data_IF_460504319384
#
_entry.id   IF_460504319384
#
_cell.length_a   1.000
_cell.length_b   1.000
_cell.length_c   1.000
_cell.angle_alpha   90.00
_cell.angle_beta   90.00
_cell.angle_gamma   90.00
#
_symmetry.space_group_name_H-M   'P 1'
#
loop_
_entity.id
_entity.type
_entity.pdbx_description
1 polymer ?
#
# COMPACT_ATOMS: atom_id res chain seq x y z
N UNK A 1 16.26 20.55 18.59
CA UNK A 1 15.02 20.33 17.82
C UNK A 1 14.48 19.65 18.37
N UNK A 2 14.21 18.75 19.51
CA UNK A 2 13.21 17.91 19.76
C UNK A 2 11.79 18.48 20.44
N UNK A 3 11.48 19.46 20.86
CA UNK A 3 10.03 19.80 20.97
C UNK A 3 9.56 20.47 20.11
N UNK A 4 10.11 20.72 18.64
CA UNK A 4 9.19 21.23 17.40
C UNK A 4 8.55 19.69 16.93
N UNK A 5 9.92 18.66 16.59
CA UNK A 5 9.33 17.75 16.22
C UNK A 5 8.14 16.54 17.09
N UNK A 6 7.97 17.22 18.63
CA UNK A 6 7.12 16.49 19.51
C UNK A 6 5.89 17.33 18.98
N UNK A 7 5.59 18.33 18.93
CA UNK A 7 4.01 19.27 17.99
C UNK A 7 3.84 18.58 16.85
N UNK A 8 4.94 18.34 15.99
CA UNK A 8 4.52 17.26 14.43
C UNK A 8 3.91 15.92 14.73
N UNK A 9 4.47 15.26 15.92
CA UNK A 9 4.17 14.28 16.14
C UNK A 9 2.64 13.97 16.37
N UNK A 10 2.44 14.94 17.56
CA UNK A 10 1.19 14.79 17.85
C UNK A 10 -0.25 15.04 16.82
N UNK A 11 -0.01 16.04 16.37
CA UNK A 11 -0.77 16.30 15.34
C UNK A 11 -0.94 15.53 14.16
N UNK A 12 -0.09 14.58 14.12
CA UNK A 12 0.00 13.56 12.73
C UNK A 12 -0.15 12.47 13.31
N UNK A 13 -0.61 11.84 14.81
CA UNK A 13 -1.09 10.91 15.84
C UNK A 13 -2.82 11.40 16.07
N UNK A 14 -2.74 12.50 15.69
CA UNK A 14 -4.84 13.01 16.03
C UNK A 14 -5.26 12.42 15.06
N UNK A 15 -6.40 10.97 15.39
CA UNK A 15 -7.39 10.90 14.78
C UNK A 15 -8.04 11.87 14.13
N UNK A 16 -8.57 11.96 12.89
CA UNK A 16 -9.95 13.07 12.72
C UNK A 16 -10.77 12.14 11.65
N UNK A 17 -10.44 11.22 12.17
CA UNK A 17 -11.64 10.36 11.03
C UNK A 17 -13.27 10.69 11.34
N UNK A 18 -13.77 10.83 12.47
CA UNK A 18 -14.77 11.41 13.28
C UNK A 18 -15.72 12.70 12.43
N UNK A 19 -13.94 13.55 12.43
CA UNK A 19 -14.32 15.08 12.16
C UNK A 19 -14.57 15.24 10.50
N UNK A 20 -13.57 14.23 10.12
CA UNK A 20 -14.45 14.66 8.66
C UNK A 20 -15.50 13.41 7.86
N UNK A 21 -15.85 12.83 8.64
CA UNK A 21 -16.73 12.08 8.71
C UNK A 21 -18.53 13.17 8.87
N UNK A 22 -18.14 13.79 10.02
CA UNK A 22 -19.05 14.75 10.00
C UNK A 22 -19.39 15.83 9.08
N UNK A 23 -18.05 16.45 8.64
CA UNK A 23 -17.94 17.37 7.45
C UNK A 23 -18.60 16.62 6.64
N UNK A 24 -18.33 15.49 6.05
CA UNK A 24 -18.79 14.99 4.42
C UNK A 24 -20.13 14.58 4.67
N UNK A 25 -20.83 14.63 5.91
CA UNK A 25 -22.46 14.71 5.95
C UNK A 25 -23.43 15.78 6.28
N UNK A 26 -22.49 16.89 6.37
CA UNK A 26 -22.56 18.15 6.27
C UNK A 26 -22.76 18.86 4.92
N UNK A 27 -22.49 17.82 4.14
CA UNK A 27 -21.72 18.36 2.50
C UNK A 27 -23.16 17.05 1.79
N UNK A 28 -23.33 16.51 2.54
CA UNK A 28 -24.85 14.92 1.67
C UNK A 28 -23.80 14.50 0.98
N UNK A 29 -22.50 13.78 1.68
CA UNK A 29 -21.97 12.83 1.41
C UNK A 29 -21.71 11.92 2.54
N UNK A 30 -21.31 10.47 1.64
CA UNK A 30 -21.49 9.02 2.78
C UNK A 30 -20.11 9.63 3.50
N UNK A 31 -20.88 9.37 4.85
CA UNK A 31 -19.80 9.58 6.01
C UNK A 31 -18.35 8.44 5.85
N UNK A 32 -18.54 7.35 5.30
CA UNK A 32 -17.97 6.15 4.59
C UNK A 32 -18.05 6.02 3.66
N UNK A 33 -16.93 6.46 3.01
CA UNK A 33 -16.70 6.38 1.25
C UNK A 33 -16.64 5.00 0.84
N UNK A 34 -15.67 4.34 1.50
CA UNK A 34 -15.52 3.31 1.11
C UNK A 34 -16.60 2.11 1.01
N UNK A 35 -17.47 2.09 2.59
CA UNK A 35 -18.75 1.59 2.51
C UNK A 35 -19.62 1.89 1.25
N UNK A 36 -20.18 3.22 0.84
CA UNK A 36 -20.89 3.60 0.19
C UNK A 36 -20.19 3.31 -1.64
N UNK A 37 -18.83 2.88 -1.57
CA UNK A 37 -18.41 2.44 -2.62
C UNK A 37 -18.87 0.99 -2.82
N UNK A 38 -18.66 0.30 -2.09
CA UNK A 38 -18.68 -1.00 -1.83
C UNK A 38 -20.01 -1.51 -2.02
N UNK A 39 -21.47 -0.77 -1.74
CA UNK A 39 -22.73 -1.10 -1.81
C UNK A 39 -23.08 -0.58 -3.30
N UNK A 40 -22.10 0.65 -3.79
CA UNK A 40 -22.73 1.03 -5.44
C UNK A 40 -22.23 -0.08 -6.11
N UNK A 41 -21.64 -0.97 -5.95
CA UNK A 41 -21.35 -1.83 -6.76
C UNK A 41 -20.34 -1.78 -7.90
N UNK A 42 -19.77 -0.52 -8.20
CA UNK A 42 -18.86 0.21 -9.27
C UNK A 42 -17.91 -1.47 -9.35
N UNK A 43 -17.46 -1.58 -8.01
CA UNK A 43 -16.09 -2.64 -8.53
C UNK A 43 -16.31 -3.72 -9.59
N UNK A 44 -17.72 -4.59 -9.42
CA UNK A 44 -18.00 -5.25 -9.70
C UNK A 44 -18.23 -4.85 -11.65
N UNK A 45 -18.81 -3.70 -12.22
CA UNK A 45 -18.78 -3.24 -12.86
C UNK A 45 -18.04 -2.81 -13.87
N UNK A 46 -17.14 -2.21 -12.83
CA UNK A 46 -15.52 -2.66 -13.61
C UNK A 46 -14.64 -3.60 -14.14
N UNK A 47 -14.89 -4.91 -13.34
CA UNK A 47 -14.41 -5.91 -13.30
C UNK A 47 -15.08 -6.58 -14.38
N UNK A 48 -16.44 -6.57 -15.22
CA UNK A 48 -17.49 -7.07 -16.02
C UNK A 48 -16.67 -6.34 -17.07
N UNK A 49 -16.67 -4.73 -17.11
CA UNK A 49 -16.22 -4.29 -18.15
C UNK A 49 -14.83 -4.41 -18.93
N UNK A 50 -13.98 -4.62 -17.79
CA UNK A 50 -12.73 -4.63 -17.98
C UNK A 50 -11.96 -6.48 -18.59
N UNK A 51 -13.16 -7.16 -18.91
CA UNK A 51 -12.75 -8.30 -19.01
C UNK A 51 -12.24 -8.61 -20.31
N UNK A 52 -10.16 -8.85 -20.75
CA UNK A 52 -9.66 -9.27 -21.92
C UNK A 52 -9.15 -7.69 -21.75
N UNK A 53 -9.51 -6.78 -21.16
CA UNK A 53 -8.74 -5.41 -21.30
C UNK A 53 -6.96 -5.44 -20.95
N UNK A 54 -6.03 -4.60 -21.84
CA UNK A 54 -4.79 -4.60 -21.67
C UNK A 54 -4.17 -4.04 -20.03
N UNK A 55 -3.89 -4.49 -18.97
CA UNK A 55 -3.53 -3.83 -18.26
C UNK A 55 -2.82 -2.87 -18.24
N UNK A 56 -2.93 -1.58 -18.31
CA UNK A 56 -2.52 -0.24 -18.13
C UNK A 56 -1.42 0.05 -16.97
N UNK A 57 -0.71 -0.37 -16.92
CA UNK A 57 0.30 -0.38 -15.94
C UNK A 57 1.95 -0.26 -16.22
N UNK A 58 2.58 0.79 -15.70
CA UNK A 58 3.95 0.78 -15.55
C UNK A 58 5.04 -0.01 -15.53
N UNK A 59 4.95 -0.73 -16.90
CA UNK A 59 5.80 -1.84 -17.33
C UNK A 59 4.91 -2.87 -17.65
N UNK A 60 3.12 -2.86 -17.91
CA UNK A 60 2.79 -3.91 -19.12
C UNK A 60 3.00 -4.07 -20.41
N UNK A 61 3.88 -4.98 -20.61
CA UNK A 61 4.04 -5.00 -21.65
C UNK A 61 4.44 -6.57 -22.01
N UNK A 62 3.35 -6.98 -23.45
CA UNK A 62 3.28 -8.28 -23.35
C UNK A 62 4.47 -8.07 -24.18
N UNK A 63 5.27 -9.70 -23.13
CA UNK A 63 6.18 -10.27 -24.17
C UNK A 63 6.17 -11.96 -24.63
N UNK A 64 5.61 -11.46 -25.99
CA UNK A 64 5.20 -12.08 -27.11
C UNK A 64 6.81 -12.45 -27.70
N UNK A 65 7.62 -13.16 -27.25
CA UNK A 65 9.13 -13.78 -27.60
C UNK A 65 9.77 -14.32 -26.18
N UNK A 66 9.77 -15.55 -25.92
CA UNK A 66 10.58 -16.28 -25.28
C UNK A 66 12.41 -15.31 -25.53
N UNK A 67 12.85 -15.51 -25.11
CA UNK A 67 14.34 -14.42 -24.93
C UNK A 67 14.65 -13.16 -24.94
N UNK A 68 15.86 -13.00 -24.32
CA UNK A 68 16.10 -11.46 -23.89
C UNK A 68 15.54 -10.49 -23.13
N UNK A 69 15.04 -10.33 -21.99
CA UNK A 69 15.18 -8.95 -20.89
C UNK A 69 15.66 -9.55 -19.26
N UNK A 70 16.63 -10.73 -19.17
CA UNK A 70 17.29 -11.16 -18.03
C UNK A 70 17.77 -10.03 -17.08
N UNK A 71 18.59 -9.25 -18.53
CA UNK A 71 19.32 -7.60 -17.92
C UNK A 71 18.69 -6.26 -17.77
N UNK A 72 18.18 -6.19 -17.27
CA UNK A 72 17.59 -4.60 -17.05
C UNK A 72 16.93 -4.21 -15.83
N UNK A 73 16.86 -4.84 -15.07
CA UNK A 73 16.11 -4.95 -14.01
C UNK A 73 16.55 -5.93 -12.74
N UNK A 74 17.90 -5.67 -12.09
CA UNK A 74 18.75 -6.49 -10.78
C UNK A 74 18.34 -5.54 -10.01
N UNK A 75 17.31 -5.52 -8.97
CA UNK A 75 17.32 -4.65 -7.72
C UNK A 75 18.11 -5.48 -6.80
N UNK A 76 19.61 -5.36 -5.99
CA UNK A 76 19.92 -5.37 -5.05
C UNK A 76 20.20 -6.86 -4.53
N UNK A 77 20.80 -7.17 -5.13
CA UNK A 77 20.96 -9.09 -4.09
C UNK A 77 22.73 -8.22 -3.37
N UNK A 78 21.72 -7.99 -2.40
CA UNK A 78 22.84 -7.97 -1.41
C UNK A 78 23.43 -9.20 -0.87
N UNK A 79 24.44 -9.67 -0.82
CA UNK A 79 24.76 -10.57 -0.35
C UNK A 79 24.58 -11.26 0.85
N UNK A 80 24.12 -12.10 1.63
CA UNK A 80 23.46 -12.84 2.84
C UNK A 80 25.00 -13.22 3.02
N UNK A 81 25.31 -11.91 3.75
CA UNK A 81 27.02 -12.62 5.17
C UNK A 81 27.02 -14.08 5.74
N UNK A 82 27.23 -14.99 5.61
CA UNK A 82 27.20 -15.92 6.55
C UNK A 82 27.13 -15.91 7.99
N UNK A 83 26.63 -14.69 8.86
CA UNK A 83 26.72 -14.84 10.08
C UNK A 83 25.31 -13.81 10.79
N UNK A 84 24.68 -15.49 10.77
CA UNK A 84 23.19 -15.39 11.61
C UNK A 84 24.07 -16.10 12.20
N UNK A 85 24.32 -15.50 13.41
CA UNK A 85 24.24 -16.67 14.78
C UNK A 85 23.67 -16.30 15.48
N UNK A 86 23.44 -17.36 16.15
CA UNK A 86 22.22 -18.07 17.26
C UNK A 86 22.28 -17.35 17.95
N UNK A 87 20.84 -16.22 18.04
CA UNK A 87 21.21 -15.74 19.76
C UNK A 87 19.99 -16.81 20.58
N UNK A 88 20.42 -17.97 21.23
CA UNK A 88 19.90 -18.82 21.78
C UNK A 88 20.50 -18.27 23.27
N UNK A 89 20.27 -16.99 23.72
CA UNK A 89 20.20 -16.71 25.12
C UNK A 89 20.35 -17.99 25.80
N UNK A 90 21.15 -18.56 26.29
CA UNK A 90 21.09 -19.95 27.46
C UNK A 90 20.95 -18.82 28.87
N UNK A 91 20.31 -18.83 29.57
CA UNK A 91 19.48 -18.73 30.85
C UNK A 91 20.46 -19.83 31.63
N UNK A 92 21.44 -19.47 32.73
CA UNK A 92 21.79 -20.22 33.23
C UNK A 92 21.19 -20.09 35.04
N UNK A 93 20.64 -21.01 35.59
CA UNK A 93 20.25 -21.44 36.93
C UNK A 93 20.84 -20.54 37.69
#
# INVERSE_FOLDING_TARGET
MLGANGILMDAFYTDVRSDLAAWRESRGLPADPMAAYAASGCQRRIAEERVGGQQAGWGARRLERGEALARVFQPYAGEKSPAQGRNTRAMPQ
#
